data_IF_924287361671
#
_entry.id   IF_924287361671
#
_cell.length_a   1.000
_cell.length_b   1.000
_cell.length_c   1.000
_cell.angle_alpha   90.00
_cell.angle_beta   90.00
_cell.angle_gamma   90.00
#
_symmetry.space_group_name_H-M   'P 1'
#
loop_
_entity.id
_entity.type
_entity.pdbx_description
1 polymer ?
#
# COMPACT_ATOMS: atom_id res chain seq x y z
N UNK A 1 -1.43 -12.71 9.00
CA UNK A 1 -2.02 -13.73 8.21
C UNK A 1 -3.72 -12.83 7.98
N UNK A 2 -3.67 -12.36 7.01
CA UNK A 2 -5.22 -11.32 6.30
C UNK A 2 -6.31 -12.29 5.52
N UNK A 3 -5.45 -12.93 5.00
CA UNK A 3 -6.66 -14.14 4.43
C UNK A 3 -7.12 -13.68 2.82
N UNK A 4 -6.47 -11.95 2.60
CA UNK A 4 -6.68 -10.98 1.36
C UNK A 4 -6.55 -11.73 -0.08
N UNK A 5 -5.57 -12.33 0.07
CA UNK A 5 -4.67 -13.75 -1.09
C UNK A 5 -5.16 -13.97 -1.22
N UNK A 6 -6.39 -14.91 -0.99
CA UNK A 6 -6.73 -16.41 -0.89
C UNK A 6 -6.25 -17.52 -0.11
N UNK A 7 -5.35 -17.01 -0.03
CA UNK A 7 -4.37 -18.30 1.49
C UNK A 7 -4.87 -17.80 3.10
N UNK A 8 -4.80 -18.84 3.65
CA UNK A 8 -5.37 -18.94 4.99
C UNK A 8 -4.14 -18.13 6.03
N UNK A 9 -2.55 -18.34 5.28
CA UNK A 9 -1.80 -17.62 5.99
C UNK A 9 -0.80 -17.37 5.41
N UNK A 10 0.16 -15.88 6.01
CA UNK A 10 0.91 -15.90 5.54
C UNK A 10 2.54 -16.69 4.69
N UNK A 11 2.43 -17.61 5.69
CA UNK A 11 3.45 -18.95 5.54
C UNK A 11 2.80 -19.52 4.41
N UNK A 12 1.53 -19.57 4.08
CA UNK A 12 0.60 -20.67 2.77
C UNK A 12 1.13 -19.88 1.87
N UNK A 13 0.88 -18.46 1.61
CA UNK A 13 1.34 -17.71 0.67
C UNK A 13 2.95 -17.84 0.76
N UNK A 14 3.75 -17.85 1.30
CA UNK A 14 5.17 -17.82 1.12
C UNK A 14 5.66 -19.28 0.11
N UNK A 15 4.94 -20.39 0.65
CA UNK A 15 4.70 -22.11 0.04
C UNK A 15 4.43 -22.09 -1.23
N UNK A 16 3.27 -21.03 -1.37
CA UNK A 16 3.33 -21.12 -2.43
C UNK A 16 4.16 -20.24 -4.07
N UNK A 17 4.40 -19.43 -3.33
CA UNK A 17 5.59 -18.47 -4.32
C UNK A 17 6.89 -19.62 -4.81
N UNK A 18 7.27 -20.45 -3.32
CA UNK A 18 8.36 -21.14 -3.86
C UNK A 18 8.30 -22.11 -4.17
N UNK A 19 6.85 -22.74 -4.42
CA UNK A 19 6.16 -23.42 -5.69
C UNK A 19 6.01 -23.09 -6.46
N UNK A 20 6.34 -22.40 -6.92
CA UNK A 20 5.81 -21.27 -8.31
C UNK A 20 4.41 -21.57 -8.58
N UNK A 21 3.20 -21.69 -7.49
CA UNK A 21 2.18 -21.87 -7.75
C UNK A 21 1.68 -20.36 -7.84
N UNK A 22 1.99 -19.48 -6.95
CA UNK A 22 1.73 -17.92 -6.69
C UNK A 22 3.12 -17.11 -7.16
N UNK A 23 2.87 -15.72 -7.32
CA UNK A 23 3.53 -14.48 -7.33
C UNK A 23 3.96 -13.99 -5.92
N UNK A 24 5.28 -13.67 -5.40
CA UNK A 24 5.49 -12.53 -5.26
C UNK A 24 4.88 -11.25 -4.75
N UNK A 25 4.17 -11.01 -5.77
CA UNK A 25 2.86 -9.84 -5.40
C UNK A 25 1.60 -10.10 -5.24
N UNK A 26 1.83 -11.67 -5.21
CA UNK A 26 0.01 -12.17 -4.56
C UNK A 26 -0.19 -11.25 -3.77
N UNK A 27 0.50 -11.06 -2.36
CA UNK A 27 -0.31 -10.23 -1.45
C UNK A 27 -0.45 -9.29 -1.57
N UNK A 28 -1.96 -8.87 -1.51
CA UNK A 28 -3.05 -7.60 -1.66
C UNK A 28 -2.61 -6.55 -0.69
N UNK A 29 -1.60 -6.69 0.29
CA UNK A 29 -1.36 -5.66 1.41
C UNK A 29 0.50 -5.30 0.95
N UNK A 30 1.05 -6.04 0.07
CA UNK A 30 2.71 -5.91 -0.09
C UNK A 30 2.65 -5.26 -1.17
N UNK A 31 3.45 -3.97 -1.80
CA UNK A 31 3.24 -3.31 -2.74
C UNK A 31 2.31 -2.61 -2.89
N UNK A 32 2.35 -1.44 -3.62
CA UNK A 32 1.22 -0.21 -4.66
C UNK A 32 2.02 1.08 -4.45
N UNK A 33 1.06 2.25 -5.00
CA UNK A 33 1.64 3.30 -5.19
C UNK A 33 1.76 4.39 -4.06
N UNK A 34 1.04 3.84 -2.40
CA UNK A 34 0.44 4.63 -1.83
C UNK A 34 1.62 3.84 -0.44
N UNK A 35 2.87 4.59 -0.13
CA UNK A 35 3.18 4.50 1.16
C UNK A 35 3.31 5.31 2.34
N UNK A 36 3.10 4.34 3.52
CA UNK A 36 2.66 5.40 4.57
C UNK A 36 3.90 4.66 5.39
N UNK A 37 5.02 6.27 6.10
CA UNK A 37 5.81 6.00 7.09
C UNK A 37 5.51 6.53 8.38
N UNK A 38 5.49 5.35 9.61
CA UNK A 38 4.90 6.27 10.87
C UNK A 38 6.56 5.77 11.47
N UNK A 39 7.21 6.75 12.29
CA UNK A 39 8.23 6.96 13.33
C UNK A 39 9.60 6.31 12.62
N UNK A 40 9.44 6.42 11.41
CA UNK A 40 10.61 5.56 10.38
C UNK A 40 10.10 3.94 9.72
N UNK A 41 9.26 4.33 10.72
CA UNK A 41 8.83 1.92 10.05
C UNK A 41 7.67 2.41 8.56
N UNK A 42 8.06 1.78 8.23
CA UNK A 42 6.91 1.19 6.75
C UNK A 42 5.81 0.82 7.23
N UNK A 43 4.38 1.64 7.22
CA UNK A 43 3.46 0.57 7.57
C UNK A 43 2.58 -0.14 6.33
N UNK A 44 2.30 -1.37 6.59
CA UNK A 44 1.52 -2.23 5.70
C UNK A 44 0.22 -1.79 5.60
N UNK A 45 -0.02 -1.13 4.48
CA UNK A 45 -1.41 -1.07 3.80
C UNK A 45 -2.31 -2.07 3.19
N UNK A 46 -4.06 -2.37 4.04
CA UNK A 46 -4.46 -2.95 3.08
C UNK A 46 -4.83 -2.48 1.75
N UNK A 47 -6.05 -3.45 0.86
CA UNK A 47 -5.90 -2.60 -0.42
C UNK A 47 -7.13 -1.28 -0.02
N UNK A 48 -7.93 -1.27 0.87
CA UNK A 48 -9.08 -0.73 0.89
C UNK A 48 -8.40 0.80 1.55
N UNK A 49 -7.77 0.74 2.56
CA UNK A 49 -6.97 1.92 3.14
C UNK A 49 -5.84 2.81 2.25
N UNK A 50 -5.27 1.79 1.69
CA UNK A 50 -4.53 2.17 0.54
C UNK A 50 -5.12 3.23 -0.56
N UNK A 51 -5.96 2.59 -1.29
CA UNK A 51 -6.79 3.14 -1.93
C UNK A 51 -7.85 4.55 -2.01
N UNK A 52 -8.29 4.04 -0.46
CA UNK A 52 -9.20 5.87 0.03
C UNK A 52 -7.75 6.83 0.22
N UNK A 53 -6.40 6.60 1.14
CA UNK A 53 -5.61 7.53 1.24
C UNK A 53 -4.95 7.84 -0.43
N UNK A 54 -4.72 7.03 -0.83
CA UNK A 54 -4.33 7.45 -2.26
C UNK A 54 -5.34 8.21 -3.00
N UNK A 55 -6.20 8.55 -2.80
CA UNK A 55 -7.69 9.10 -3.69
C UNK A 55 -7.66 10.70 -2.97
N UNK A 56 -8.02 10.45 -2.04
CA UNK A 56 -7.77 11.41 -0.83
C UNK A 56 -6.94 12.69 -1.16
N UNK A 57 -5.89 11.77 -0.92
CA UNK A 57 -4.16 12.92 -1.28
C UNK A 57 -4.37 13.66 -2.63
N UNK A 58 -4.75 12.84 -3.45
CA UNK A 58 -4.82 13.30 -5.03
C UNK A 58 -5.99 14.01 -5.48
N UNK A 59 -7.13 13.82 -4.65
CA UNK A 59 -8.10 14.41 -5.14
C UNK A 59 -7.80 16.26 -4.00
N UNK A 60 -7.03 16.18 -2.86
CA UNK A 60 -6.24 17.56 -2.42
C UNK A 60 -5.46 17.79 -3.68
N UNK A 61 -4.40 17.20 -4.07
CA UNK A 61 -3.68 18.19 -5.12
C UNK A 61 -4.14 18.47 -6.58
N UNK A 62 -5.75 17.93 -6.94
CA UNK A 62 -6.48 18.26 -7.87
C UNK A 62 -6.71 19.62 -7.87
N UNK A 63 -6.97 20.06 -6.42
CA UNK A 63 -7.89 21.64 -6.24
C UNK A 63 -6.33 22.60 -5.90
N UNK A 64 -4.80 22.43 -5.93
CA UNK A 64 -4.14 23.28 -5.68
C UNK A 64 -3.94 23.81 -7.73
N UNK A 65 -3.53 25.05 -7.22
CA UNK A 65 -3.35 25.74 -8.71
C UNK A 65 -1.63 25.95 -8.21
N UNK A 66 -0.90 25.69 -10.06
CA UNK A 66 0.21 25.33 -9.95
C UNK A 66 1.33 24.22 -10.11
N UNK A 67 0.49 23.76 -9.54
CA UNK A 67 1.03 22.23 -9.43
C UNK A 67 1.42 21.24 -10.35
N UNK A 68 2.72 20.82 -10.87
CA UNK A 68 2.94 20.05 -12.00
C UNK A 68 2.95 18.38 -11.30
N UNK A 69 2.09 17.74 -12.62
CA UNK A 69 2.34 16.15 -12.35
C UNK A 69 4.04 15.66 -11.92
N UNK A 70 3.69 14.81 -10.71
CA UNK A 70 4.99 14.03 -10.31
C UNK A 70 4.48 13.23 -9.01
N UNK A 71 5.85 12.82 -8.44
CA UNK A 71 5.51 12.09 -7.12
C UNK A 71 4.64 13.05 -6.41
N UNK A 72 3.39 12.67 -5.39
CA UNK A 72 3.35 13.71 -3.98
C UNK A 72 3.61 13.16 -2.96
N UNK A 73 4.67 13.81 -1.51
CA UNK A 73 4.72 13.70 -0.63
C UNK A 73 3.99 14.42 0.16
N UNK A 74 3.84 13.81 1.11
CA UNK A 74 2.53 14.36 2.41
C UNK A 74 3.28 13.98 3.63
N UNK A 75 3.93 14.76 4.20
CA UNK A 75 4.43 15.26 6.02
C UNK A 75 3.42 15.05 7.00
N UNK A 76 3.01 14.52 7.68
CA UNK A 76 2.06 15.21 9.22
C UNK A 76 2.65 14.20 10.30
N UNK A 77 3.02 15.64 10.77
CA UNK A 77 3.17 15.26 12.40
C UNK A 77 1.91 14.49 13.41
N UNK A 78 2.40 13.42 13.79
CA UNK A 78 1.48 13.19 15.12
C UNK A 78 1.92 13.44 16.57
N UNK A 79 1.18 14.24 17.39
CA UNK A 79 1.49 13.82 18.60
C UNK A 79 0.87 13.70 19.57
#
# INVERSE_FOLDING_TARGET
NCGLCGFPSCEKLAEAILSGKASPNSCRVVGGDVHLEVGGETVPLNPFVRELLGSLIRTFVSKLKGVKRGSIVVRVGWS
#
